data_IF_046491688292
#
_entry.id   IF_046491688292
#
_cell.length_a   1.000
_cell.length_b   1.000
_cell.length_c   1.000
_cell.angle_alpha   90.00
_cell.angle_beta   90.00
_cell.angle_gamma   90.00
#
_symmetry.space_group_name_H-M   'P 1'
#
loop_
_entity.id
_entity.type
_entity.pdbx_description
1 polymer ?
#
# COMPACT_ATOMS: atom_id res chain seq x y z
N UNK A 1 1.49 13.84 4.06
CA UNK A 1 0.27 13.51 2.72
C UNK A 1 -0.08 14.78 2.18
N UNK A 2 0.24 15.11 0.91
CA UNK A 2 -0.09 15.85 0.47
C UNK A 2 -1.43 15.65 -0.41
N UNK A 3 -2.67 16.80 -0.80
CA UNK A 3 -3.50 16.39 -1.29
C UNK A 3 -4.24 15.19 -1.67
N UNK A 4 -3.88 15.36 -2.95
CA UNK A 4 -3.68 14.45 -3.83
C UNK A 4 -3.39 12.77 -3.07
N UNK A 5 -2.46 12.65 -2.63
CA UNK A 5 -1.84 11.54 -1.60
C UNK A 5 -3.21 11.28 -0.46
N UNK A 6 -3.90 12.22 0.52
CA UNK A 6 -4.71 12.42 0.85
C UNK A 6 -6.10 11.84 0.63
N UNK A 7 -6.69 12.37 -0.28
CA UNK A 7 -7.55 11.66 -1.23
C UNK A 7 -7.25 9.78 -1.28
N UNK A 8 -6.06 9.61 -1.49
CA UNK A 8 -5.92 8.18 -1.88
C UNK A 8 -5.63 7.35 -0.90
N UNK A 9 -5.37 8.22 0.18
CA UNK A 9 -5.26 7.04 2.28
C UNK A 9 -6.63 6.74 2.33
N UNK A 10 -7.63 8.12 2.46
CA UNK A 10 -9.35 8.21 2.79
C UNK A 10 -9.84 7.27 2.20
N UNK A 11 -9.82 6.97 0.58
CA UNK A 11 -10.44 6.11 0.33
C UNK A 11 -10.23 4.88 0.69
N UNK A 12 -8.75 4.29 0.91
CA UNK A 12 -8.25 2.96 0.89
C UNK A 12 -8.70 2.29 2.64
N UNK A 13 -8.38 3.74 3.73
CA UNK A 13 -9.08 3.70 4.43
C UNK A 13 -10.82 3.22 4.96
N UNK A 14 -11.13 3.97 4.37
CA UNK A 14 -13.11 4.37 4.32
C UNK A 14 -13.10 2.31 3.85
N UNK A 15 -12.70 2.36 2.71
CA UNK A 15 -12.87 0.84 2.53
C UNK A 15 -12.19 -0.16 3.31
N UNK A 16 -11.69 -0.44 3.86
CA UNK A 16 -11.33 -1.28 5.04
C UNK A 16 -11.94 -1.43 6.15
N UNK A 17 -12.11 0.19 6.73
CA UNK A 17 -13.12 0.45 8.02
C UNK A 17 -14.85 -0.25 7.56
N UNK A 18 -15.28 0.30 6.67
CA UNK A 18 -16.87 -0.69 5.86
C UNK A 18 -16.73 -1.86 5.00
N UNK A 19 -15.58 -2.69 5.80
CA UNK A 19 -15.05 -3.69 5.01
C UNK A 19 -15.55 -4.05 3.61
N UNK A 20 -15.81 -2.70 3.00
CA UNK A 20 -16.19 -2.96 0.98
C UNK A 20 -14.31 -3.23 0.64
N UNK A 21 -14.67 -4.13 -0.39
CA UNK A 21 -14.01 -4.71 -1.38
C UNK A 21 -13.18 -3.11 -2.06
N UNK A 22 -11.89 -2.92 -2.55
CA UNK A 22 -11.53 -1.74 -3.46
C UNK A 22 -10.24 -2.56 -3.71
N UNK A 23 -9.88 -2.41 -5.15
CA UNK A 23 -9.11 -2.19 -6.14
C UNK A 23 -9.11 -0.94 -7.10
N UNK A 24 -7.58 -0.82 -6.75
CA UNK A 24 -7.01 0.64 -7.27
C UNK A 24 -6.19 0.84 -7.79
N UNK A 25 -5.87 1.38 -8.90
CA UNK A 25 -4.58 1.73 -9.37
C UNK A 25 -4.42 2.90 -9.02
N UNK A 26 -2.86 3.62 -8.28
CA UNK A 26 -2.78 4.55 -7.99
C UNK A 26 -0.64 5.03 -9.10
N UNK A 27 -1.25 5.79 -9.78
CA UNK A 27 -0.47 6.38 -10.85
C UNK A 27 -0.03 7.89 -10.74
N UNK A 28 1.50 7.87 -10.60
CA UNK A 28 2.19 9.22 -10.35
C UNK A 28 3.44 9.38 -10.68
N UNK A 29 3.74 10.60 -11.01
CA UNK A 29 5.42 10.50 -11.83
C UNK A 29 6.60 10.08 -10.74
N UNK A 30 7.31 10.61 -11.26
CA UNK A 30 8.52 9.77 -10.24
C UNK A 30 9.04 10.84 -9.85
N UNK A 31 9.19 10.85 -8.59
CA UNK A 31 9.16 11.98 -7.17
C UNK A 31 8.18 12.18 -6.43
N UNK A 32 6.91 11.66 -6.90
CA UNK A 32 5.57 12.27 -5.73
C UNK A 32 5.50 11.55 -5.28
N UNK A 33 6.26 10.47 -4.16
CA UNK A 33 6.22 9.82 -3.11
C UNK A 33 4.81 8.62 -3.21
N UNK A 34 4.89 8.02 -4.19
CA UNK A 34 4.18 6.69 -3.81
C UNK A 34 4.33 5.75 -3.38
N UNK A 35 5.79 5.51 -2.91
CA UNK A 35 6.54 4.24 -2.07
C UNK A 35 6.17 4.92 -0.85
N UNK A 36 5.90 6.40 -0.45
CA UNK A 36 5.41 6.83 0.77
C UNK A 36 4.52 6.64 1.29
N UNK A 37 3.69 6.91 0.44
CA UNK A 37 2.03 6.60 0.56
C UNK A 37 1.97 5.28 0.66
N UNK A 38 2.16 4.27 -0.11
CA UNK A 38 1.96 2.77 0.11
C UNK A 38 2.37 2.44 1.54
N UNK A 39 3.69 3.17 1.85
CA UNK A 39 4.28 2.48 3.36
C UNK A 39 3.13 3.36 4.28
N UNK A 40 3.05 4.66 4.16
CA UNK A 40 1.96 4.99 5.37
C UNK A 40 1.16 4.15 5.47
N UNK A 41 -0.03 3.97 4.34
CA UNK A 41 -0.92 3.20 4.45
C UNK A 41 -0.65 1.47 5.28
N UNK A 42 0.00 0.67 4.34
CA UNK A 42 0.59 -0.09 5.46
C UNK A 42 0.82 -0.38 6.81
N UNK A 43 1.56 0.77 7.32
CA UNK A 43 2.12 0.58 8.41
C UNK A 43 0.92 0.87 8.97
N UNK A 44 -0.24 2.40 8.73
CA UNK A 44 -0.95 2.76 9.71
C UNK A 44 -2.62 1.18 9.76
N UNK A 45 -2.54 0.08 8.78
CA UNK A 45 -3.42 -0.76 8.91
C UNK A 45 -2.55 -2.04 9.76
N UNK A 46 -1.66 -2.59 9.70
CA UNK A 46 -0.97 -2.82 10.50
C UNK A 46 -0.69 -2.77 11.86
N UNK A 47 -0.70 -1.36 12.56
CA UNK A 47 -0.87 -0.45 13.74
C UNK A 47 -2.50 -0.43 14.14
N UNK A 48 -3.52 -0.67 13.35
CA UNK A 48 -4.61 -0.91 13.68
C UNK A 48 -5.11 -2.73 13.74
N UNK A 49 -3.48 -3.34 13.78
CA UNK A 49 -4.04 -4.90 13.91
C UNK A 49 -4.31 -5.36 12.54
N UNK A 50 -4.24 -4.88 11.24
CA UNK A 50 -5.24 -5.69 10.12
C UNK A 50 -3.65 -6.43 9.34
N UNK A 51 -3.80 -7.77 9.10
CA UNK A 51 -2.84 -8.21 8.09
C UNK A 51 -2.64 -7.14 6.86
N UNK A 52 -1.41 -7.19 6.27
CA UNK A 52 -1.32 -6.65 5.62
C UNK A 52 0.23 -7.06 4.68
N UNK A 53 -0.39 -7.73 3.28
CA UNK A 53 0.63 -8.76 2.50
C UNK A 53 1.20 -7.54 1.34
N UNK A 54 2.05 -6.87 1.67
CA UNK A 54 2.89 -6.35 0.47
C UNK A 54 3.98 -6.93 -0.58
N UNK A 55 3.03 -6.74 -1.60
CA UNK A 55 3.93 -7.77 -2.68
C UNK A 55 4.43 -6.66 -3.84
N UNK A 56 5.74 -7.16 -4.30
CA UNK A 56 6.27 -6.70 -5.55
C UNK A 56 6.61 -7.49 -6.37
N UNK A 57 7.00 -7.24 -8.16
CA UNK A 57 7.44 -7.93 -8.90
C UNK A 57 8.53 -8.29 -8.99
N UNK A 58 9.68 -7.13 -8.29
CA UNK A 58 10.87 -7.25 -8.32
C UNK A 58 11.75 -7.43 -6.65
N UNK A 59 12.58 -8.32 -6.39
CA UNK A 59 13.16 -7.96 -5.26
C UNK A 59 13.23 -6.77 -4.53
N UNK A 60 14.05 -6.11 -5.36
CA UNK A 60 14.22 -4.55 -4.90
C UNK A 60 13.16 -4.05 -4.57
N UNK A 61 12.33 -4.24 -5.20
CA UNK A 61 11.11 -3.39 -4.48
C UNK A 61 10.22 -3.64 -3.74
N UNK A 62 10.28 -5.46 -3.74
CA UNK A 62 9.74 -5.67 -2.55
C UNK A 62 10.47 -5.37 -1.02
N UNK A 63 11.67 -5.35 -1.28
CA UNK A 63 12.49 -4.39 -0.10
C UNK A 63 11.96 -3.52 0.32
N UNK A 64 11.71 -2.34 -0.13
CA UNK A 64 11.32 -1.20 0.25
C UNK A 64 10.22 -1.30 1.07
N UNK A 65 9.40 -2.49 1.65
CA UNK A 65 7.71 -2.55 2.36
C UNK A 65 8.33 -3.60 3.10
N UNK A 66 7.95 -2.62 4.58
CA UNK A 66 8.83 -4.17 6.02
C UNK A 66 7.77 -5.15 5.30
N UNK A 67 8.34 -6.50 5.35
CA UNK A 67 8.00 -7.54 5.43
C UNK A 67 7.04 -7.73 3.70
N UNK A 68 7.41 -7.07 2.95
CA UNK A 68 7.64 -6.97 1.63
C UNK A 68 8.19 -8.46 1.10
N UNK A 69 7.24 -9.10 0.27
CA UNK A 69 7.60 -10.07 -0.70
C UNK A 69 7.70 -10.01 -2.08
N UNK A 70 8.08 -11.10 -2.76
CA UNK A 70 7.98 -10.95 -4.42
C UNK A 70 6.60 -11.52 -4.29
N UNK A 71 5.50 -11.17 -5.60
CA UNK A 71 4.17 -11.98 -5.78
C UNK A 71 4.53 -13.16 -6.38
N UNK A 72 5.66 -13.65 -7.00
CA UNK A 72 5.71 -15.09 -6.94
C UNK A 72 6.18 -15.88 -5.95
N UNK A 73 6.42 -15.18 -4.65
CA UNK A 73 6.54 -16.04 -3.23
C UNK A 73 5.54 -15.99 -2.37
N UNK A 74 4.47 -14.90 -2.55
CA UNK A 74 3.69 -15.55 -1.70
C UNK A 74 1.89 -15.84 -2.42
N UNK A 75 1.85 -15.88 -3.83
CA UNK A 75 0.73 -16.56 -4.35
C UNK A 75 1.43 -17.71 -5.20
N UNK A 76 2.40 -18.26 -4.74
CA UNK A 76 2.99 -19.84 -5.39
C UNK A 76 1.85 -20.64 -4.94
#
# INVERSE_FOLDING_TARGET
LNEEQYGIYTEVMDAVTNGRPLCAFVDGKAGRGKTFLVNTICNKLRSEGHIVLPTATSAFAAQLYPGGKTTHSVFK
#
